data_IF_759793360727
#
_entry.id   IF_759793360727
#
_cell.length_a   1.000
_cell.length_b   1.000
_cell.length_c   1.000
_cell.angle_alpha   90.00
_cell.angle_beta   90.00
_cell.angle_gamma   90.00
#
_symmetry.space_group_name_H-M   'P 1'
#
loop_
_entity.id
_entity.type
_entity.pdbx_description
1 polymer ?
#
# COMPACT_ATOMS: atom_id res chain seq x y z
N UNK A 1 11.11 0.43 -35.33
CA UNK A 1 10.15 -0.35 -34.61
C UNK A 1 10.91 0.67 -32.91
N UNK A 2 12.55 0.18 -33.08
CA UNK A 2 13.30 0.99 -31.63
C UNK A 2 13.12 2.47 -31.71
N UNK A 3 13.25 3.04 -32.50
CA UNK A 3 12.96 4.28 -32.61
C UNK A 3 11.71 5.27 -31.80
N UNK A 4 10.59 4.61 -32.40
CA UNK A 4 8.93 4.83 -31.62
C UNK A 4 9.28 3.94 -30.04
N UNK A 5 9.64 3.57 -29.67
CA UNK A 5 9.55 2.86 -28.48
C UNK A 5 10.32 3.56 -27.31
N UNK A 6 11.43 4.28 -28.06
CA UNK A 6 12.36 5.44 -27.50
C UNK A 6 11.73 6.16 -27.31
N UNK A 7 10.95 7.24 -28.32
CA UNK A 7 9.93 8.41 -28.10
C UNK A 7 8.42 8.10 -27.01
N UNK A 8 8.35 6.78 -27.27
CA UNK A 8 7.21 6.40 -26.21
C UNK A 8 7.89 6.51 -24.59
N UNK A 9 8.85 6.05 -24.61
CA UNK A 9 9.70 6.05 -22.98
C UNK A 9 9.74 6.91 -22.80
N UNK A 10 10.53 8.26 -23.21
CA UNK A 10 10.45 9.58 -23.07
C UNK A 10 9.18 10.09 -22.93
N UNK A 11 8.17 10.16 -23.65
CA UNK A 11 6.28 10.41 -23.23
C UNK A 11 6.28 9.41 -21.62
N UNK A 12 6.49 8.71 -21.63
CA UNK A 12 5.84 8.14 -20.14
C UNK A 12 6.98 8.79 -18.88
N UNK A 13 8.40 9.31 -19.05
CA UNK A 13 8.91 9.84 -18.53
C UNK A 13 8.39 11.13 -18.28
N UNK A 14 7.73 12.11 -19.02
CA UNK A 14 7.34 13.27 -18.91
C UNK A 14 5.84 12.72 -18.09
N UNK A 15 5.07 11.98 -18.97
CA UNK A 15 3.83 11.73 -17.71
C UNK A 15 3.58 11.59 -16.83
N UNK A 16 4.94 10.93 -16.20
CA UNK A 16 5.02 10.80 -14.60
C UNK A 16 5.17 11.97 -13.83
N UNK A 17 6.36 12.44 -14.49
CA UNK A 17 6.44 14.01 -13.88
C UNK A 17 5.22 14.95 -13.70
N UNK A 18 4.28 14.53 -14.91
CA UNK A 18 2.86 15.49 -14.63
C UNK A 18 1.99 15.96 -13.22
N UNK A 19 2.75 14.75 -12.38
CA UNK A 19 1.92 14.40 -11.25
C UNK A 19 2.59 15.23 -9.84
N UNK A 20 3.80 15.69 -9.95
CA UNK A 20 4.26 16.31 -8.66
C UNK A 20 3.97 17.85 -8.70
N UNK A 21 3.16 18.37 -9.47
CA UNK A 21 2.63 20.07 -9.37
C UNK A 21 4.06 20.70 -10.28
N UNK A 22 4.95 20.27 -10.24
CA UNK A 22 5.61 21.22 -11.37
C UNK A 22 5.59 21.91 -12.61
N UNK A 23 6.00 23.14 -12.77
CA UNK A 23 5.75 23.67 -13.81
C UNK A 23 6.29 23.24 -15.33
N UNK A 24 5.47 22.31 -15.81
CA UNK A 24 5.87 21.46 -17.06
C UNK A 24 6.36 22.28 -18.13
N UNK A 25 7.68 22.18 -18.40
CA UNK A 25 8.28 22.73 -19.47
C UNK A 25 7.56 23.53 -20.61
N UNK A 26 7.40 23.91 -21.44
CA UNK A 26 6.38 24.34 -22.64
C UNK A 26 6.93 23.28 -23.52
N UNK A 27 8.35 23.14 -23.46
CA UNK A 27 8.56 21.76 -24.92
C UNK A 27 8.53 20.44 -24.52
N UNK A 28 8.11 20.14 -23.08
CA UNK A 28 7.72 18.46 -22.85
C UNK A 28 5.67 18.56 -22.91
N UNK A 29 5.15 19.74 -22.98
CA UNK A 29 3.77 19.91 -23.40
C UNK A 29 3.76 19.33 -25.00
N UNK A 30 4.63 20.26 -25.94
CA UNK A 30 4.54 19.93 -26.65
C UNK A 30 5.05 19.02 -27.52
N UNK A 31 5.88 18.23 -27.01
CA UNK A 31 6.14 16.63 -27.05
C UNK A 31 5.07 16.03 -27.18
N UNK A 32 4.34 15.86 -26.00
CA UNK A 32 3.67 15.16 -25.89
C UNK A 32 2.51 15.20 -26.68
N UNK A 33 2.08 16.46 -26.90
CA UNK A 33 1.18 16.09 -27.97
C UNK A 33 1.18 15.98 -29.47
N UNK A 34 3.08 16.10 -29.68
CA UNK A 34 3.11 15.22 -30.95
C UNK A 34 2.79 13.66 -30.94
N UNK A 35 3.30 12.95 -29.85
CA UNK A 35 3.11 12.10 -29.49
C UNK A 35 1.74 11.06 -29.41
N UNK A 36 0.66 12.58 -28.90
CA UNK A 36 -0.60 11.93 -28.65
C UNK A 36 -1.48 11.80 -30.28
N UNK A 37 -0.66 12.97 -31.37
CA UNK A 37 -0.94 13.23 -32.72
C UNK A 37 -0.61 12.08 -33.23
N UNK A 38 0.92 11.56 -33.23
CA UNK A 38 0.98 10.05 -33.85
C UNK A 38 0.37 8.92 -33.49
N UNK A 39 -0.48 8.60 -32.32
CA UNK A 39 -0.81 8.02 -31.74
C UNK A 39 -2.16 7.86 -32.72
N UNK A 40 -2.78 8.94 -32.50
CA UNK A 40 -4.08 9.45 -33.53
C UNK A 40 -3.84 8.98 -34.87
N UNK A 41 -2.67 9.30 -35.76
CA UNK A 41 -2.57 8.97 -36.91
C UNK A 41 -2.25 7.49 -37.71
N UNK A 42 -1.56 6.70 -37.13
CA UNK A 42 -1.05 5.86 -37.41
C UNK A 42 -2.22 4.66 -36.77
N UNK A 43 -3.23 4.75 -36.22
CA UNK A 43 -4.20 3.62 -36.11
C UNK A 43 -3.39 2.51 -35.74
N UNK A 44 -2.77 2.24 -34.77
CA UNK A 44 -2.28 1.22 -34.23
C UNK A 44 -2.34 1.71 -32.69
N UNK A 45 -3.03 0.62 -32.24
CA UNK A 45 -3.11 0.70 -30.70
C UNK A 45 -2.18 -0.07 -30.17
N UNK A 46 -1.23 -0.68 -30.53
CA UNK A 46 0.08 -1.64 -29.72
C UNK A 46 0.66 -0.37 -29.43
N UNK A 47 1.02 0.80 -29.92
CA UNK A 47 1.83 2.02 -29.27
C UNK A 47 1.28 2.51 -28.05
N UNK A 48 -0.20 2.84 -27.82
CA UNK A 48 -0.72 3.03 -26.82
C UNK A 48 -1.04 1.97 -25.59
N UNK A 49 -1.31 0.33 -26.25
CA UNK A 49 -0.35 -0.51 -25.30
C UNK A 49 0.58 -0.25 -24.40
N UNK A 50 1.78 -0.26 -25.76
CA UNK A 50 3.36 0.18 -25.06
C UNK A 50 3.35 0.98 -24.04
N UNK A 51 2.65 2.24 -24.01
CA UNK A 51 2.81 3.30 -23.73
C UNK A 51 1.84 2.83 -21.90
N UNK A 52 1.08 2.67 -21.98
CA UNK A 52 0.29 1.91 -20.78
C UNK A 52 0.98 1.29 -20.20
N UNK A 53 1.74 0.26 -20.72
CA UNK A 53 2.12 -1.10 -19.98
C UNK A 53 3.65 -0.26 -19.66
N UNK A 54 4.41 0.76 -20.23
CA UNK A 54 5.36 1.27 -19.77
C UNK A 54 5.17 2.08 -18.49
N UNK A 55 4.04 3.03 -18.42
CA UNK A 55 3.83 3.56 -17.55
C UNK A 55 3.17 2.87 -16.47
N UNK A 56 2.36 1.59 -16.34
CA UNK A 56 2.67 1.46 -15.00
C UNK A 56 3.52 -0.01 -14.53
N UNK A 57 4.88 -0.01 -15.50
CA UNK A 57 5.87 -0.34 -14.89
C UNK A 57 6.89 0.32 -14.17
N UNK A 58 6.94 2.13 -14.48
CA UNK A 58 7.20 2.99 -14.06
C UNK A 58 6.42 3.08 -12.59
N UNK A 59 5.25 3.52 -12.87
CA UNK A 59 4.10 4.47 -11.34
C UNK A 59 3.34 3.49 -11.06
N UNK A 60 3.07 2.24 -11.62
CA UNK A 60 2.36 1.07 -10.50
C UNK A 60 0.63 1.47 -11.73
N UNK A 61 -0.25 0.93 -11.04
CA UNK A 61 -1.38 0.88 -11.86
C UNK A 61 -2.59 1.46 -11.05
N UNK A 62 -2.00 2.34 -9.98
CA UNK A 62 -3.28 2.82 -9.79
C UNK A 62 -2.84 4.55 -10.05
N UNK A 63 -1.51 4.62 -10.68
CA UNK A 63 -0.86 5.85 -11.18
C UNK A 63 -1.60 6.16 -12.56
N UNK A 64 -1.88 4.58 -13.18
CA UNK A 64 -2.41 4.48 -14.84
C UNK A 64 -4.19 4.78 -14.79
N UNK A 65 -4.84 3.51 -13.71
CA UNK A 65 -5.78 3.95 -13.20
C UNK A 65 -6.53 5.99 -13.19
N UNK A 66 -5.67 6.79 -12.43
CA UNK A 66 -5.71 7.69 -12.52
C UNK A 66 -5.95 8.71 -13.66
N UNK A 67 -5.09 8.58 -14.41
CA UNK A 67 -5.27 8.98 -16.37
C UNK A 67 -6.46 8.48 -16.85
N UNK A 68 -6.89 7.56 -16.60
CA UNK A 68 -8.35 7.30 -17.11
C UNK A 68 -9.31 7.71 -16.57
N UNK A 69 -9.52 8.72 -16.10
CA UNK A 69 -10.83 9.93 -15.23
C UNK A 69 -10.56 10.96 -16.28
N UNK A 70 -12.51 10.97 -16.16
CA UNK A 70 -12.74 11.57 -17.88
C UNK A 70 -12.99 13.24 -17.37
N UNK A 71 -12.47 13.44 -18.59
CA UNK A 71 -11.29 15.38 -18.20
C UNK A 71 -9.78 15.45 -17.91
N UNK A 72 -9.42 14.42 -18.15
CA UNK A 72 -7.76 14.10 -17.77
C UNK A 72 -7.16 14.44 -19.03
N UNK A 73 -6.19 15.39 -18.80
CA UNK A 73 -5.78 15.74 -19.70
C UNK A 73 -4.46 14.59 -20.73
N UNK A 74 -4.24 13.70 -19.78
CA UNK A 74 -3.29 12.69 -20.51
C UNK A 74 -3.87 10.91 -20.90
N UNK A 75 -5.75 11.73 -21.17
CA UNK A 75 -6.55 10.39 -20.91
C UNK A 75 -6.40 9.80 -22.13
N UNK A 76 -5.97 10.10 -22.88
CA UNK A 76 -5.56 9.92 -24.98
C UNK A 76 -4.40 8.27 -24.77
N UNK A 77 -3.94 8.37 -23.67
CA UNK A 77 -2.43 7.12 -23.49
C UNK A 77 -3.44 6.06 -23.89
N UNK A 78 -4.97 6.09 -23.71
CA UNK A 78 -5.83 4.61 -23.51
C UNK A 78 -6.15 4.10 -24.93
N UNK A 79 -5.86 3.00 -25.49
CA UNK A 79 -6.91 2.58 -25.99
C UNK A 79 -8.52 2.87 -26.09
N UNK A 80 -9.51 3.56 -27.23
CA UNK A 80 -10.62 3.56 -27.30
C UNK A 80 -11.22 2.53 -26.15
N UNK A 81 -11.23 1.24 -26.90
CA UNK A 81 -12.20 0.03 -26.28
C UNK A 81 -11.89 0.19 -24.69
N UNK A 82 -10.84 0.64 -24.30
CA UNK A 82 -10.41 0.20 -22.71
C UNK A 82 -10.78 1.30 -22.02
N UNK A 83 -11.22 2.87 -22.59
CA UNK A 83 -11.87 3.74 -21.74
C UNK A 83 -13.23 3.14 -21.83
N UNK A 84 -14.18 2.36 -22.35
CA UNK A 84 -15.71 1.80 -22.46
C UNK A 84 -15.47 1.34 -21.74
N UNK A 85 -14.39 0.07 -21.18
CA UNK A 85 -14.39 -0.82 -20.62
C UNK A 85 -14.20 0.00 -19.32
N UNK A 86 -13.41 0.60 -18.72
CA UNK A 86 -13.80 1.07 -17.50
C UNK A 86 -14.73 2.05 -16.78
N UNK A 87 -15.47 2.48 -17.32
CA UNK A 87 -16.46 3.30 -17.02
C UNK A 87 -17.11 2.90 -15.71
N UNK A 88 -17.50 1.24 -15.56
CA UNK A 88 -18.24 0.49 -14.84
C UNK A 88 -17.61 0.43 -13.45
N UNK A 89 -16.69 0.13 -13.63
CA UNK A 89 -15.83 -0.16 -11.84
C UNK A 89 -14.55 -0.14 -12.38
N UNK A 90 -13.12 0.90 -12.09
CA UNK A 90 -12.10 0.68 -11.70
C UNK A 90 -11.83 -0.36 -11.01
N UNK A 91 -11.18 -1.51 -11.29
CA UNK A 91 -11.28 -2.52 -10.05
C UNK A 91 -10.22 -2.05 -9.19
N UNK A 92 -10.22 -1.78 -7.73
CA UNK A 92 -8.77 -1.72 -7.17
C UNK A 92 -8.07 -3.04 -6.79
N UNK A 93 -6.74 -2.77 -7.57
CA UNK A 93 -5.76 -4.10 -6.87
C UNK A 93 -6.13 -4.99 -5.44
N UNK A 94 -6.35 -5.81 -5.29
CA UNK A 94 -5.80 -6.56 -3.83
C UNK A 94 -4.85 -6.88 -3.53
N UNK A 95 -3.44 -5.97 -2.74
CA UNK A 95 -2.72 -6.45 -2.50
C UNK A 95 -2.55 -8.06 -1.91
N UNK A 96 -3.37 -8.08 -0.81
CA UNK A 96 -3.80 -9.52 0.26
C UNK A 96 -3.82 -10.27 -0.42
N UNK A 97 -3.76 -10.52 -1.97
CA UNK A 97 -4.21 -11.75 -2.62
C UNK A 97 -2.89 -12.61 -2.61
N UNK A 98 -1.64 -11.98 -1.74
CA UNK A 98 -0.58 -13.18 -1.44
C UNK A 98 -0.55 -13.78 -0.32
N UNK A 99 -1.41 -14.14 0.18
CA UNK A 99 -2.17 -15.29 1.21
C UNK A 99 -3.01 -15.89 0.28
N UNK A 100 -3.22 -15.89 -0.86
CA UNK A 100 -3.84 -16.95 -1.02
C UNK A 100 -5.39 -17.15 -1.34
N UNK A 101 -5.96 -18.88 -2.13
CA UNK A 101 -7.39 -18.80 -2.09
C UNK A 101 -8.03 -18.75 -1.14
N UNK A 102 -7.39 -18.95 0.80
CA UNK A 102 -8.06 -18.87 1.66
C UNK A 102 -8.69 -17.91 1.94
N UNK A 103 -7.65 -16.79 2.12
CA UNK A 103 -8.26 -15.41 1.82
C UNK A 103 -8.87 -14.84 1.69
N UNK A 104 -8.71 -15.24 0.10
CA UNK A 104 -9.83 -14.58 -1.05
C UNK A 104 -11.29 -15.17 -0.72
N UNK A 105 -11.16 -16.61 -0.81
CA UNK A 105 -12.65 -17.50 0.02
C UNK A 105 -13.46 -16.27 1.16
N UNK A 106 -12.72 -15.97 2.31
CA UNK A 106 -13.00 -15.14 3.64
C UNK A 106 -13.26 -13.81 3.29
N UNK A 107 -12.43 -13.04 2.24
CA UNK A 107 -13.18 -11.76 1.66
C UNK A 107 -14.24 -11.65 1.07
N UNK A 108 -14.13 -12.58 0.16
CA UNK A 108 -15.69 -12.75 -0.69
C UNK A 108 -16.43 -13.09 -0.04
N UNK A 109 -16.43 -13.69 1.38
CA UNK A 109 -17.89 -14.17 2.06
C UNK A 109 -17.71 -12.97 2.96
N UNK A 110 -16.56 -12.17 3.65
CA UNK A 110 -17.35 -10.86 4.14
C UNK A 110 -17.75 -9.64 3.80
N UNK A 111 -17.26 -9.57 1.93
CA UNK A 111 -18.24 -8.58 1.14
C UNK A 111 -19.83 -8.96 0.85
N UNK A 112 -19.79 -10.32 0.65
CA UNK A 112 -21.14 -11.09 0.58
C UNK A 112 -21.93 -10.50 2.10
N UNK A 113 -21.16 -10.71 3.22
CA UNK A 113 -21.94 -10.29 4.61
C UNK A 113 -22.21 -9.10 4.68
N UNK A 114 -21.48 -8.38 4.26
CA UNK A 114 -21.62 -6.74 4.40
C UNK A 114 -23.45 -6.57 3.59
N UNK A 115 -23.19 -6.66 2.33
CA UNK A 115 -23.98 -6.68 1.21
C UNK A 115 -25.43 -7.20 1.81
N UNK A 116 -25.36 -7.97 2.48
CA UNK A 116 -26.63 -8.82 3.13
C UNK A 116 -26.87 -8.89 4.33
N UNK A 117 -25.68 -7.81 5.21
CA UNK A 117 -26.47 -8.21 6.76
C UNK A 117 -26.20 -9.40 7.29
N UNK A 118 -25.71 -10.18 6.82
CA UNK A 118 -25.83 -11.54 7.35
C UNK A 118 -24.18 -12.04 7.89
N UNK A 119 -23.83 -12.55 8.64
CA UNK A 119 -22.32 -12.51 8.98
C UNK A 119 -22.26 -13.86 8.96
N UNK A 120 -23.20 -14.91 8.98
CA UNK A 120 -22.89 -16.28 8.55
C UNK A 120 -22.08 -17.07 7.63
N UNK A 121 -21.91 -16.85 6.84
CA UNK A 121 -21.00 -16.59 5.46
C UNK A 121 -19.66 -16.29 5.93
N UNK A 122 -19.06 -15.74 6.66
CA UNK A 122 -17.84 -15.52 7.65
C UNK A 122 -17.34 -16.71 8.45
N UNK A 123 -18.23 -17.28 9.21
CA UNK A 123 -18.08 -18.75 10.08
C UNK A 123 -17.76 -19.99 8.90
N UNK A 124 -18.70 -20.03 8.11
CA UNK A 124 -18.69 -21.04 7.09
C UNK A 124 -17.31 -20.74 6.40
N UNK A 125 -17.34 -19.84 5.46
CA UNK A 125 -15.37 -19.66 4.99
C UNK A 125 -14.42 -20.02 6.28
N UNK A 126 -14.49 -19.20 7.28
CA UNK A 126 -13.47 -19.72 8.03
C UNK A 126 -13.20 -20.80 8.71
N UNK A 127 -14.82 -22.23 8.89
CA UNK A 127 -14.38 -22.99 8.99
C UNK A 127 -13.34 -23.91 7.67
N UNK A 128 -14.33 -23.95 6.59
CA UNK A 128 -13.64 -24.60 5.61
C UNK A 128 -12.25 -24.11 5.34
N UNK A 129 -11.33 -22.90 5.89
CA UNK A 129 -10.23 -22.80 5.80
C UNK A 129 -9.49 -23.77 6.72
N UNK A 130 -8.44 -24.36 6.18
CA UNK A 130 -7.54 -25.42 6.49
C UNK A 130 -6.72 -24.36 7.22
N UNK A 131 -6.22 -23.22 7.35
CA UNK A 131 -4.75 -22.99 8.10
C UNK A 131 -5.64 -22.27 9.21
N UNK A 132 -4.13 -22.20 10.25
CA UNK A 132 -4.17 -22.12 11.64
C UNK A 132 -5.29 -21.23 11.69
N UNK A 133 -5.14 -20.82 13.64
CA UNK A 133 -6.16 -19.61 14.05
C UNK A 133 -5.44 -18.17 13.83
N UNK A 134 -4.62 -18.51 14.25
CA UNK A 134 -3.55 -16.96 13.54
C UNK A 134 -4.06 -16.99 12.33
N UNK A 135 -3.66 -17.48 11.51
CA UNK A 135 -3.81 -17.21 10.03
C UNK A 135 -5.48 -16.59 9.19
N UNK A 136 -6.59 -17.36 9.86
CA UNK A 136 -7.51 -16.99 10.15
C UNK A 136 -8.02 -16.09 10.68
N UNK A 137 -7.42 -15.47 11.80
CA UNK A 137 -7.47 -13.96 12.19
C UNK A 137 -6.80 -13.08 11.55
N UNK A 138 -5.91 -13.27 10.63
CA UNK A 138 -5.19 -12.42 9.56
C UNK A 138 -6.18 -12.33 8.44
N UNK A 139 -6.72 -13.67 7.79
CA UNK A 139 -7.07 -13.25 6.48
C UNK A 139 -8.29 -12.45 7.22
N UNK A 140 -9.56 -12.87 8.28
CA UNK A 140 -10.41 -11.78 8.61
C UNK A 140 -10.36 -10.45 8.55
N UNK A 141 -9.05 -10.07 9.42
CA UNK A 141 -9.01 -8.43 9.59
C UNK A 141 -8.79 -7.85 8.17
N UNK A 142 -7.92 -8.69 7.34
CA UNK A 142 -7.30 -7.91 5.78
C UNK A 142 -8.61 -7.93 5.37
N UNK A 143 -9.29 -8.55 5.30
CA UNK A 143 -10.62 -8.30 4.30
C UNK A 143 -12.07 -7.89 5.23
N UNK A 144 -11.85 -8.07 6.72
CA UNK A 144 -12.72 -6.60 6.97
C UNK A 144 -12.28 -5.06 6.63
N UNK A 145 -10.89 -4.57 6.65
CA UNK A 145 -10.18 -4.15 6.08
C UNK A 145 -10.55 -3.67 4.85
N UNK A 146 -10.38 -5.04 3.61
CA UNK A 146 -10.57 -4.42 2.67
C UNK A 146 -12.00 -4.70 1.86
N UNK A 147 -13.16 -4.79 2.79
CA UNK A 147 -14.42 -4.91 2.30
C UNK A 147 -15.23 -4.18 2.99
N UNK A 148 -14.72 -3.81 4.09
CA UNK A 148 -15.91 -2.92 5.07
C UNK A 148 -14.99 -1.41 4.92
N UNK A 149 -13.64 -1.07 5.42
CA UNK A 149 -13.09 -0.06 6.01
C UNK A 149 -12.60 1.16 4.12
N UNK A 150 -12.44 0.00 3.20
CA UNK A 150 -12.11 0.71 2.30
C UNK A 150 -13.58 1.69 1.52
N UNK A 151 -14.55 1.04 2.19
CA UNK A 151 -15.47 1.30 1.46
C UNK A 151 -15.83 3.01 2.21
N UNK A 152 -15.49 3.42 3.37
CA UNK A 152 -15.67 5.13 3.84
C UNK A 152 -14.78 5.60 2.81
N UNK A 153 -13.98 5.44 2.38
CA UNK A 153 -13.11 6.31 1.29
C UNK A 153 -13.42 6.51 0.13
N UNK A 154 -14.59 5.79 -0.53
CA UNK A 154 -15.60 6.17 -1.32
C UNK A 154 -15.86 7.37 -1.35
N UNK A 155 -16.25 8.90 -2.46
CA UNK A 155 -16.83 9.96 -2.42
C UNK A 155 -17.98 9.93 -2.08
N UNK A 156 -18.60 8.64 -2.61
CA UNK A 156 -20.32 8.38 -2.66
C UNK A 156 -20.55 7.69 -0.99
N UNK A 157 -20.86 8.58 -0.39
CA UNK A 157 -21.84 8.27 0.66
C UNK A 157 -22.48 7.33 1.08
N UNK A 158 -22.68 6.99 -0.37
CA UNK A 158 -24.35 5.73 -0.04
C UNK A 158 -23.74 4.61 -0.29
N UNK A 159 -22.19 4.75 -0.49
CA UNK A 159 -21.18 3.39 -0.58
C UNK A 159 -20.81 3.31 1.32
N UNK A 160 -20.93 4.03 1.80
CA UNK A 160 -20.27 3.63 3.22
C UNK A 160 -21.41 2.91 3.92
N UNK A 161 -20.63 1.98 4.66
CA UNK A 161 -21.59 0.92 5.81
C UNK A 161 -22.19 1.62 6.38
N UNK A 162 -23.61 0.74 6.81
CA UNK A 162 -24.89 1.25 7.41
C UNK A 162 -24.73 0.78 8.51
N UNK A 163 -24.89 1.77 9.64
CA UNK A 163 -25.35 1.60 10.88
C UNK A 163 -25.69 0.34 11.48
N UNK A 164 -26.35 -0.43 10.60
CA UNK A 164 -27.26 -1.64 10.50
C UNK A 164 -26.30 -3.14 10.14
N UNK A 165 -25.19 -2.76 9.22
CA UNK A 165 -24.19 -3.09 8.87
C UNK A 165 -23.08 -3.54 9.80
N UNK A 166 -22.64 -2.24 10.15
CA UNK A 166 -21.36 -2.33 11.28
C UNK A 166 -21.68 -3.04 12.62
N UNK A 167 -22.92 -3.39 12.99
CA UNK A 167 -23.74 -3.19 14.21
C UNK A 167 -23.57 -4.77 13.72
N UNK A 168 -24.10 -5.34 13.19
CA UNK A 168 -24.06 -6.87 12.50
C UNK A 168 -22.84 -7.57 12.87
N UNK A 169 -21.64 -6.86 12.28
CA UNK A 169 -20.12 -6.98 11.98
C UNK A 169 -19.80 -6.90 12.97
N UNK A 170 -20.12 -6.22 14.09
CA UNK A 170 -19.55 -6.19 15.71
C UNK A 170 -20.15 -7.39 16.55
N UNK A 171 -21.04 -7.44 16.46
CA UNK A 171 -21.94 -8.41 17.14
C UNK A 171 -20.74 -9.92 16.59
N UNK A 172 -20.77 -10.37 15.35
CA UNK A 172 -20.13 -11.29 14.52
C UNK A 172 -18.15 -11.44 15.43
N UNK A 173 -18.16 -10.23 15.51
CA UNK A 173 -16.67 -9.82 15.87
C UNK A 173 -16.97 -10.57 17.40
N UNK A 174 -17.26 -9.86 18.11
CA UNK A 174 -17.50 -10.32 19.43
C UNK A 174 -17.63 -11.87 20.12
N UNK A 175 -18.67 -12.56 18.91
CA UNK A 175 -18.69 -13.64 19.57
C UNK A 175 -17.56 -14.89 18.69
N UNK A 176 -16.44 -14.14 18.04
CA UNK A 176 -15.89 -15.07 17.31
C UNK A 176 -14.96 -15.73 17.91
N UNK A 177 -14.52 -16.93 18.21
CA UNK A 177 -13.81 -17.64 18.57
C UNK A 177 -12.48 -17.49 17.96
N UNK A 178 -11.87 -17.03 16.85
CA UNK A 178 -10.93 -17.18 16.05
C UNK A 178 -10.55 -15.81 16.60
N UNK A 179 -10.83 -14.81 17.04
CA UNK A 179 -10.02 -13.55 17.60
C UNK A 179 -9.91 -13.37 18.81
N UNK A 180 -8.78 -12.82 19.23
CA UNK A 180 -8.54 -12.59 20.89
C UNK A 180 -9.14 -11.28 21.29
N UNK A 181 -9.54 -11.25 22.51
CA UNK A 181 -9.82 -9.99 23.14
C UNK A 181 -9.73 -8.48 22.10
N UNK A 182 -8.06 -8.42 22.34
CA UNK A 182 -7.45 -7.42 21.81
C UNK A 182 -7.51 -7.49 20.15
N UNK A 183 -7.28 -8.56 19.46
CA UNK A 183 -7.82 -8.61 18.23
C UNK A 183 -9.35 -8.17 17.90
N UNK A 184 -10.25 -8.72 18.38
CA UNK A 184 -11.35 -8.38 18.50
C UNK A 184 -11.84 -6.34 18.60
N UNK A 185 -11.16 -5.81 19.64
CA UNK A 185 -11.07 -4.56 19.30
C UNK A 185 -10.15 -3.65 18.29
N UNK A 186 -9.41 -4.16 17.56
CA UNK A 186 -8.48 -3.56 16.55
C UNK A 186 -9.97 -4.15 15.37
N UNK A 187 -10.02 -5.21 14.87
CA UNK A 187 -11.16 -5.61 13.97
C UNK A 187 -12.70 -4.79 14.29
N UNK A 188 -12.94 -4.17 14.74
CA UNK A 188 -14.00 -3.28 15.09
C UNK A 188 -13.76 -2.23 15.11
N UNK A 189 -12.15 -1.55 15.49
CA UNK A 189 -11.96 -0.18 15.02
C UNK A 189 -11.76 0.03 13.48
N UNK A 190 -11.57 -1.37 12.70
CA UNK A 190 -11.79 -1.10 11.27
C UNK A 190 -12.53 -1.19 10.82
N UNK A 191 -14.07 -1.76 11.73
CA UNK A 191 -15.36 -1.92 11.38
C UNK A 191 -16.00 -0.48 11.05
N UNK A 192 -15.57 0.50 12.28
CA UNK A 192 -15.96 1.36 12.35
C UNK A 192 -15.31 2.58 11.56
N UNK A 193 -14.47 2.53 11.19
CA UNK A 193 -13.46 3.35 10.44
C UNK A 193 -12.59 4.19 12.11
N UNK A 194 -12.49 3.83 13.22
CA UNK A 194 -12.00 4.28 13.95
C UNK A 194 -10.49 5.05 14.19
N UNK A 195 -9.49 4.20 13.61
CA UNK A 195 -7.73 3.94 13.40
C UNK A 195 -7.58 5.48 13.13
N UNK A 196 -6.62 6.17 13.54
CA UNK A 196 -6.63 7.40 12.99
C UNK A 196 -5.81 7.70 12.10
N UNK A 197 -4.99 6.31 11.64
CA UNK A 197 -4.27 5.79 10.29
C UNK A 197 -5.53 5.97 9.14
N UNK A 198 -6.71 6.07 9.38
CA UNK A 198 -7.37 5.64 8.14
C UNK A 198 -8.09 6.81 7.92
N UNK A 199 -8.30 7.71 8.60
CA UNK A 199 -9.03 9.34 8.57
C UNK A 199 -8.36 10.19 7.72
N UNK A 200 -7.46 9.44 6.73
CA UNK A 200 -7.27 10.54 5.90
C UNK A 200 -8.22 11.04 4.56
N UNK A 201 -8.33 12.46 4.19
CA UNK A 201 -9.76 13.11 3.81
C UNK A 201 -9.61 12.64 2.32
N UNK A 202 -10.89 12.65 1.33
CA UNK A 202 -10.96 12.79 0.22
C UNK A 202 -9.63 13.41 -0.40
N UNK A 203 -9.29 12.57 -1.21
CA UNK A 203 -7.99 13.09 -2.02
C UNK A 203 -6.54 12.54 -1.71
N UNK A 204 -6.55 11.18 -1.27
CA UNK A 204 -5.32 10.44 -0.45
C UNK A 204 -4.52 10.09 -1.80
N UNK A 205 -3.20 10.42 -1.58
CA UNK A 205 -2.53 10.39 -2.77
C UNK A 205 -2.33 8.36 -2.99
N UNK A 206 -1.46 7.78 -4.19
CA UNK A 206 -1.55 6.74 -4.62
C UNK A 206 -1.11 6.41 -3.66
N UNK A 207 0.41 6.91 -3.14
CA UNK A 207 1.47 6.78 -1.84
C UNK A 207 0.67 6.61 -1.12
N UNK A 208 0.01 7.56 -0.41
CA UNK A 208 -0.69 7.32 0.77
C UNK A 208 -1.57 6.13 1.25
N UNK A 209 -2.61 5.58 -0.16
CA UNK A 209 -3.30 4.46 0.09
C UNK A 209 -2.43 3.39 0.01
N UNK A 210 -1.26 3.37 -0.44
CA UNK A 210 -0.37 1.99 -0.56
C UNK A 210 0.75 2.09 1.15
N UNK A 211 0.73 2.79 1.75
CA UNK A 211 1.37 2.77 2.70
C UNK A 211 0.30 2.93 4.05
N UNK A 212 -0.82 2.82 3.92
CA UNK A 212 -2.19 2.35 4.70
C UNK A 212 -2.34 0.99 4.34
N UNK A 213 -2.66 0.63 3.53
CA UNK A 213 -2.42 -1.03 3.15
C UNK A 213 -1.09 -1.70 3.90
N UNK A 214 0.35 -1.24 3.95
CA UNK A 214 1.16 -1.77 4.21
C UNK A 214 1.37 -1.83 5.89
N UNK A 215 0.71 -0.72 6.43
CA UNK A 215 0.84 -0.25 7.80
C UNK A 215 -0.48 -1.23 8.27
N UNK A 216 -1.62 -1.29 7.78
CA UNK A 216 -2.92 -2.87 8.09
C UNK A 216 -2.09 -3.97 7.98
N UNK A 217 -1.77 -4.41 6.58
CA UNK A 217 -0.67 -5.86 6.61
C UNK A 217 -0.13 -6.01 7.75
N UNK A 218 0.78 -4.85 8.22
CA UNK A 218 1.76 -4.88 9.45
C UNK A 218 1.32 -5.21 11.00
N UNK A 219 0.02 -4.20 11.25
CA UNK A 219 -0.49 -4.47 12.08
C UNK A 219 -1.51 -5.83 12.38
N UNK A 220 -2.03 -6.29 11.39
CA UNK A 220 -2.92 -7.28 11.55
C UNK A 220 -1.59 -8.67 11.51
N UNK A 221 -0.03 -8.33 11.02
CA UNK A 221 0.50 -9.62 11.32
C UNK A 221 1.37 -9.72 13.14
N UNK A 222 1.41 -8.35 12.96
CA UNK A 222 2.29 -7.94 14.43
C UNK A 222 0.91 -8.24 15.31
N UNK A 223 -0.27 -7.92 15.23
CA UNK A 223 -1.00 -8.73 16.21
C UNK A 223 -1.62 -10.01 16.36
N UNK A 224 -1.47 -10.87 15.46
CA UNK A 224 -1.79 -12.15 15.27
C UNK A 224 -0.85 -13.17 15.37
N UNK A 225 0.61 -12.61 14.79
CA UNK A 225 1.70 -13.77 14.80
C UNK A 225 2.23 -13.43 16.27
N UNK A 226 2.80 -15.37 16.34
CA UNK A 226 3.30 -15.14 17.51
C UNK A 226 5.06 -15.65 17.57
N UNK A 227 5.60 -15.27 16.31
CA UNK A 227 7.14 -15.29 16.62
C UNK A 227 7.86 -14.52 16.87
N UNK A 228 8.70 -14.73 18.40
CA UNK A 228 9.27 -13.74 19.28
C UNK A 228 10.14 -12.76 18.17
N UNK A 229 10.56 -12.82 16.99
CA UNK A 229 10.72 -11.67 16.21
C UNK A 229 10.18 -10.90 15.32
N UNK A 230 8.95 -11.00 15.87
CA UNK A 230 7.58 -9.69 16.12
C UNK A 230 7.68 -8.89 17.20
N UNK A 231 7.95 -9.42 18.03
CA UNK A 231 8.09 -8.95 19.83
C UNK A 231 8.76 -7.15 19.63
N UNK A 232 9.88 -7.17 18.96
CA UNK A 232 10.25 -5.60 18.88
C UNK A 232 9.54 -4.71 18.37
N UNK A 233 9.01 -5.40 17.05
CA UNK A 233 8.16 -4.45 16.12
C UNK A 233 6.89 -4.21 16.50
N UNK A 234 6.32 -5.42 17.40
CA UNK A 234 4.62 -5.10 17.73
C UNK A 234 4.95 -4.01 18.87
N UNK A 235 5.87 -3.70 19.89
CA UNK A 235 6.11 -2.87 20.94
C UNK A 235 6.53 -1.90 20.11
N UNK A 236 6.90 -1.42 19.02
CA UNK A 236 7.16 -0.17 18.08
C UNK A 236 6.22 0.48 17.55
N UNK A 237 5.11 -0.21 17.09
CA UNK A 237 3.62 -0.48 16.87
C UNK A 237 2.65 -0.07 17.68
N UNK A 238 2.74 -0.87 19.31
CA UNK A 238 1.05 -0.64 19.38
C UNK A 238 1.63 -0.58 21.58
N UNK A 239 2.82 -0.67 21.60
CA UNK A 239 3.53 -0.25 22.92
C UNK A 239 4.99 0.90 22.81
N UNK A 240 5.06 2.12 22.23
CA UNK A 240 6.26 2.54 22.16
C UNK A 240 6.68 3.30 23.13
N UNK A 241 6.12 3.52 24.33
CA UNK A 241 6.95 3.05 25.24
C UNK A 241 7.68 2.36 25.87
N UNK A 242 7.79 1.22 25.59
CA UNK A 242 8.88 0.24 25.81
C UNK A 242 10.22 0.00 24.98
N UNK A 243 10.07 1.40 23.70
CA UNK A 243 11.11 1.30 22.99
C UNK A 243 12.27 2.72 22.71
N UNK A 244 11.87 3.06 24.00
CA UNK A 244 12.52 4.49 23.98
C UNK A 244 13.70 4.67 24.08
N UNK A 245 14.29 3.50 24.90
CA UNK A 245 15.82 3.51 24.93
C UNK A 245 16.15 2.32 24.15
N UNK A 246 15.87 1.67 23.21
CA UNK A 246 16.16 0.27 22.68
C UNK A 246 16.76 0.86 21.14
N UNK A 247 17.60 0.04 20.46
CA UNK A 247 18.20 -0.15 19.12
C UNK A 247 17.24 -0.42 18.31
N UNK A 248 16.90 0.23 17.22
CA UNK A 248 16.12 0.31 15.90
C UNK A 248 16.59 -0.21 15.00
N UNK A 249 16.30 -1.28 14.22
CA UNK A 249 16.94 -2.15 13.14
C UNK A 249 17.46 -0.70 12.01
N UNK A 250 18.47 -0.86 11.39
CA UNK A 250 19.03 -0.44 10.50
C UNK A 250 19.43 0.96 10.62
N UNK A 251 19.42 1.65 12.58
CA UNK A 251 20.14 2.36 13.27
C UNK A 251 21.67 2.43 12.70
N UNK A 252 22.09 3.55 12.21
CA UNK A 252 23.74 3.58 12.29
C UNK A 252 24.44 3.23 13.07
N UNK A 253 24.91 2.03 13.58
CA UNK A 253 26.05 1.42 14.42
C UNK A 253 27.37 2.79 15.06
N UNK A 254 27.58 2.87 16.22
CA UNK A 254 28.82 3.70 16.68
C UNK A 254 29.74 2.52 16.88
N UNK A 255 31.05 2.43 15.10
CA UNK A 255 31.58 1.63 15.74
C UNK A 255 33.11 1.72 15.82
N UNK A 256 32.48 3.19 16.64
CA UNK A 256 34.02 4.08 17.30
C UNK A 256 34.59 3.54 18.34
N UNK A 257 33.65 2.69 19.11
CA UNK A 257 34.02 1.75 20.73
C UNK A 257 34.44 0.76 20.26
N UNK A 258 34.28 0.17 18.92
CA UNK A 258 34.80 -0.88 18.56
C UNK A 258 35.88 -1.00 17.58
N UNK A 259 36.35 0.40 16.82
CA UNK A 259 37.42 0.58 16.33
C UNK A 259 38.53 0.65 16.97
N UNK A 260 38.32 1.62 18.33
CA UNK A 260 39.07 2.08 19.50
C UNK A 260 39.56 0.87 20.11
N UNK A 261 39.29 -0.64 19.80
CA UNK A 261 39.93 -1.42 20.64
C UNK A 261 40.14 -2.97 19.49
N UNK A 262 40.63 -1.96 18.67
CA UNK A 262 40.60 -3.28 17.73
C UNK A 262 42.30 -3.32 17.18
N UNK A 263 42.77 -4.41 17.23
CA UNK A 263 44.56 -5.14 17.71
C UNK A 263 45.28 -4.17 16.12
N UNK A 264 44.26 -4.01 14.79
CA UNK A 264 45.08 -3.34 13.85
C UNK A 264 45.26 -1.83 13.72
N UNK A 265 45.19 -1.18 14.95
CA UNK A 265 44.61 0.05 15.20
C UNK A 265 45.55 0.43 16.53
N UNK A 266 46.20 -0.23 17.07
CA UNK A 266 46.98 0.36 18.62
C UNK A 266 47.83 0.87 17.84
N UNK A 267 48.56 1.13 16.96
CA UNK A 267 49.66 2.49 16.42
C UNK A 267 49.01 3.54 16.00
N UNK A 268 47.66 3.86 15.98
CA UNK A 268 47.12 5.36 15.47
C UNK A 268 46.57 5.94 16.54
N UNK A 269 46.90 7.46 16.33
CA UNK A 269 46.56 8.07 17.27
C UNK A 269 45.14 8.98 16.80
N UNK A 270 44.21 9.08 18.11
CA UNK A 270 42.55 9.46 17.96
C UNK A 270 42.98 10.67 17.94
N UNK A 271 41.52 11.75 17.53
CA UNK A 271 41.87 13.24 17.38
C UNK A 271 40.32 13.40 17.55
N UNK A 272 39.90 14.65 18.27
CA UNK A 272 37.88 14.59 18.08
C UNK A 272 38.44 16.15 17.47
N UNK A 273 37.45 16.43 16.50
CA UNK A 273 37.43 17.54 16.17
C UNK A 273 36.33 18.38 16.57
N UNK A 274 36.60 19.77 16.40
CA UNK A 274 35.22 20.55 16.87
C UNK A 274 33.88 20.20 16.64
N UNK A 275 33.87 19.90 16.50
CA UNK A 275 31.99 19.09 16.09
C UNK A 275 31.84 17.84 16.68
N UNK A 276 32.62 17.14 17.26
CA UNK A 276 32.79 16.05 17.89
C UNK A 276 33.38 15.17 17.38
N UNK A 277 33.37 14.83 16.04
CA UNK A 277 33.53 13.72 15.20
C UNK A 277 34.90 13.25 15.67
N UNK A 278 35.23 12.08 15.56
CA UNK A 278 36.37 11.13 16.07
C UNK A 278 37.05 10.92 15.07
N UNK A 279 38.33 10.86 14.87
CA UNK A 279 39.61 10.40 13.94
C UNK A 279 40.40 10.01 13.74
N UNK A 280 41.64 8.58 13.69
CA UNK A 280 42.34 8.45 13.49
C UNK A 280 43.07 8.97 12.69
N UNK A 281 44.87 9.18 13.01
CA UNK A 281 45.85 9.43 12.16
C UNK A 281 46.70 8.30 12.76
N UNK A 282 47.48 7.52 11.92
CA UNK A 282 48.51 6.79 11.91
C UNK A 282 49.38 6.78 10.38
N UNK A 283 50.54 6.50 10.79
CA UNK A 283 51.50 6.05 9.42
C UNK A 283 51.05 4.36 9.07
N UNK A 284 50.81 4.25 7.80
CA UNK A 284 50.57 2.87 7.29
C UNK A 284 52.26 1.75 7.22
#
# INVERSE_FOLDING_TARGET
MARIRLCLDKASEILAELQDGSEVAEEKHRYLQQVERFCARVQNDWYRVYLVRKLTSQQGMEFVQSLSKEGHPAHWVFPKEVIAQQRDHPGQMDPYLVHGKDYKAVRDAVGKAILESKPLAIETALEACRSSTTQKAVYLLLALFREVTTLYRSQNADLHPKPQQCEAMKKFIEKSETLSPDISAFAISLVNNELPLLRTGPGVSNLEGTVIEMAVHAATVLLCGQSQVLGPLKNLAFFPHLMVNAFLPTMPEDLLAQARNWKGLEGVTWYTCPNGHVCSVGEV
#
